data_IF_177703335974
#
_entry.id   IF_177703335974
#
_cell.length_a   1.000
_cell.length_b   1.000
_cell.length_c   1.000
_cell.angle_alpha   90.00
_cell.angle_beta   90.00
_cell.angle_gamma   90.00
#
_symmetry.space_group_name_H-M   'P 1'
#
loop_
_entity.id
_entity.type
_entity.pdbx_description
1 polymer ?
#
# COMPACT_ATOMS: atom_id res chain seq x y z
N UNK A 1 -0.56 -1.49 8.44
CA UNK A 1 -1.73 -0.61 7.55
C UNK A 1 -2.57 0.29 8.95
N UNK A 2 -2.02 0.78 9.43
CA UNK A 2 -2.80 1.79 10.70
C UNK A 2 -2.67 2.79 9.93
N UNK A 3 -1.28 3.38 9.11
CA UNK A 3 -1.14 4.36 8.48
C UNK A 3 -2.18 4.84 7.55
N UNK A 4 -2.44 3.64 6.71
CA UNK A 4 -3.32 4.09 5.68
C UNK A 4 -4.90 4.64 5.96
N UNK A 5 -5.14 3.71 7.12
CA UNK A 5 -6.33 4.17 7.55
C UNK A 5 -7.00 5.44 8.42
N UNK A 6 -5.73 5.92 8.88
CA UNK A 6 -5.50 7.26 9.86
C UNK A 6 -5.17 8.24 8.74
N UNK A 7 -4.48 8.11 7.62
CA UNK A 7 -4.76 9.21 6.85
C UNK A 7 -5.67 9.19 5.94
N UNK A 8 -7.11 8.63 6.23
CA UNK A 8 -7.97 8.83 5.06
C UNK A 8 -7.82 7.96 3.94
N UNK A 9 -6.46 6.86 3.32
CA UNK A 9 -6.22 6.18 2.21
C UNK A 9 -7.15 4.95 2.05
N UNK A 10 -7.68 5.05 0.65
CA UNK A 10 -8.95 4.18 0.44
C UNK A 10 -7.45 3.27 -0.45
N UNK A 11 -7.76 1.71 -0.09
CA UNK A 11 -7.22 0.43 -0.31
C UNK A 11 -8.34 0.03 -1.19
N UNK A 12 -7.85 -0.28 -2.68
CA UNK A 12 -8.75 -0.99 -3.53
C UNK A 12 -8.28 -2.65 -3.37
N UNK A 13 -7.02 -3.19 -3.36
CA UNK A 13 -7.07 -4.95 -3.35
C UNK A 13 -5.78 -4.28 -2.19
N UNK A 14 -5.40 -5.67 -1.57
CA UNK A 14 -4.66 -6.69 -0.63
C UNK A 14 -4.58 -8.08 -0.74
N UNK A 15 -3.25 -8.11 -1.04
CA UNK A 15 -3.01 -9.21 -1.14
C UNK A 15 -1.85 -10.08 -0.55
N UNK A 16 -1.98 -11.49 0.23
CA UNK A 16 -0.52 -11.65 1.02
C UNK A 16 -0.15 -12.72 0.23
N UNK A 17 1.16 -13.11 -0.01
CA UNK A 17 1.98 -13.87 -0.70
C UNK A 17 3.08 -14.45 0.70
N UNK A 18 3.02 -15.72 1.06
CA UNK A 18 4.12 -16.82 1.68
C UNK A 18 4.50 -17.60 0.79
N UNK A 19 5.76 -17.70 1.03
CA UNK A 19 6.71 -18.53 0.39
C UNK A 19 6.60 -19.87 1.05
N UNK A 20 6.24 -20.64 0.05
CA UNK A 20 5.73 -22.46 0.84
C UNK A 20 7.82 -23.15 0.97
N UNK A 21 8.15 -22.82 2.21
CA UNK A 21 9.51 -23.80 2.79
C UNK A 21 9.89 -22.60 3.52
N UNK A 22 9.74 -20.86 3.50
CA UNK A 22 10.25 -20.04 4.32
C UNK A 22 9.34 -19.40 5.48
N UNK A 23 9.15 -20.46 6.74
CA UNK A 23 8.12 -20.12 7.57
C UNK A 23 8.07 -18.53 8.33
N UNK A 24 8.93 -17.80 7.34
CA UNK A 24 8.50 -16.21 8.71
C UNK A 24 8.97 -15.00 7.64
N UNK A 25 8.19 -14.93 6.57
CA UNK A 25 8.38 -14.12 5.20
C UNK A 25 7.18 -14.11 4.62
N UNK A 26 6.42 -13.17 4.84
CA UNK A 26 5.03 -12.90 4.26
C UNK A 26 4.97 -11.00 3.08
N UNK A 27 4.80 -11.59 2.14
CA UNK A 27 4.45 -10.24 1.39
C UNK A 27 3.40 -10.05 1.23
N UNK A 28 3.05 -8.30 1.14
CA UNK A 28 1.87 -7.70 0.59
C UNK A 28 1.90 -7.33 -0.43
N UNK A 29 0.98 -7.24 -1.55
CA UNK A 29 0.93 -6.72 -2.61
C UNK A 29 -0.53 -5.55 -2.23
N UNK A 30 -0.42 -4.53 -2.81
CA UNK A 30 -1.44 -3.54 -2.11
C UNK A 30 -1.46 -2.17 -3.50
N UNK A 31 -2.84 -2.20 -3.66
CA UNK A 31 -3.24 -1.34 -4.65
C UNK A 31 -3.86 0.03 -3.92
N UNK A 32 -3.86 1.15 -3.56
CA UNK A 32 -4.82 2.34 -2.73
C UNK A 32 -4.69 3.54 -3.87
N UNK A 33 -6.02 4.29 -3.73
CA UNK A 33 -6.18 5.65 -4.09
C UNK A 33 -5.45 6.87 -3.79
N UNK A 34 -4.39 7.00 -4.05
CA UNK A 34 -3.48 8.00 -3.58
C UNK A 34 -2.23 8.47 -4.59
N UNK A 35 -1.77 9.82 -4.79
CA UNK A 35 -0.48 10.00 -5.81
C UNK A 35 0.46 10.13 -4.97
N UNK A 36 1.49 9.65 -5.28
CA UNK A 36 2.67 9.80 -4.18
C UNK A 36 3.05 11.14 -3.46
N UNK A 37 2.37 12.30 -4.28
CA UNK A 37 3.07 13.69 -3.84
C UNK A 37 1.73 13.97 -2.97
N UNK A 38 1.06 13.01 -2.58
CA UNK A 38 0.01 13.51 -1.68
C UNK A 38 0.24 13.26 -0.27
N UNK A 39 0.53 14.05 0.66
CA UNK A 39 1.30 14.41 1.95
C UNK A 39 0.05 12.90 2.88
N UNK A 40 -1.17 12.92 2.67
CA UNK A 40 -1.53 11.93 3.48
C UNK A 40 -0.40 10.56 2.85
N UNK A 41 -0.59 9.75 1.63
CA UNK A 41 0.18 8.99 1.49
C UNK A 41 1.42 8.52 2.02
N UNK A 42 2.50 9.99 1.60
CA UNK A 42 3.58 10.49 2.51
C UNK A 42 3.82 10.12 3.77
N UNK A 43 2.93 10.10 4.84
CA UNK A 43 2.31 10.16 6.59
C UNK A 43 2.15 8.18 6.42
N UNK A 44 1.16 8.54 5.81
CA UNK A 44 0.99 6.98 5.70
C UNK A 44 2.43 5.75 5.38
N UNK A 45 2.79 6.30 4.23
CA UNK A 45 4.30 5.35 3.63
C UNK A 45 5.45 5.72 4.55
N UNK A 46 5.65 6.80 5.44
CA UNK A 46 6.81 7.20 6.55
C UNK A 46 5.98 5.76 7.81
N UNK A 47 5.13 5.41 8.19
CA UNK A 47 3.93 4.71 9.05
C UNK A 47 4.62 3.46 8.86
N UNK A 48 4.17 2.93 7.46
CA UNK A 48 4.61 1.84 6.58
C UNK A 48 5.80 1.20 7.20
N UNK A 49 6.95 2.29 6.91
CA UNK A 49 8.45 1.85 6.77
C UNK A 49 9.25 1.79 7.99
N UNK A 50 7.91 2.26 9.32
CA UNK A 50 8.39 1.38 10.68
C UNK A 50 8.05 0.12 10.97
N UNK A 51 7.13 -0.52 10.15
CA UNK A 51 6.49 -2.36 10.07
C UNK A 51 7.01 -3.14 9.44
N UNK A 52 7.22 -2.70 8.19
CA UNK A 52 8.10 -3.21 7.01
C UNK A 52 9.37 -3.52 6.36
N UNK A 53 10.11 -4.02 6.42
CA UNK A 53 11.54 -4.14 6.10
C UNK A 53 11.80 -3.98 4.87
N UNK A 54 11.26 -3.98 3.80
CA UNK A 54 11.20 -3.05 2.31
C UNK A 54 9.84 -3.17 1.84
N UNK A 55 10.01 -1.83 1.17
CA UNK A 55 8.87 -1.32 0.28
C UNK A 55 8.68 -0.31 -1.05
N UNK A 56 8.22 -1.51 -1.89
CA UNK A 56 8.63 -0.38 -3.17
C UNK A 56 7.27 -0.65 -3.72
N UNK A 57 7.48 0.73 -4.08
CA UNK A 57 6.19 1.26 -5.49
C UNK A 57 6.51 0.35 -6.88
N UNK A 58 5.88 -0.36 -7.31
CA UNK A 58 5.44 -0.79 -8.11
C UNK A 58 5.42 -0.10 -9.73
N UNK A 59 4.59 0.65 -9.32
CA UNK A 59 3.62 1.93 -10.15
C UNK A 59 2.75 3.16 -9.66
N UNK A 60 2.79 4.02 -10.54
CA UNK A 60 1.63 4.77 -10.13
C UNK A 60 1.00 4.95 -11.70
N UNK A 61 -0.50 4.79 -11.74
CA UNK A 61 -1.10 4.93 -12.76
C UNK A 61 -2.28 5.98 -12.43
N UNK A 62 -3.05 6.20 -13.85
CA UNK A 62 -4.46 7.11 -13.84
C UNK A 62 -5.62 6.01 -13.18
N UNK A 63 -6.74 6.93 -12.57
CA UNK A 63 -7.36 6.09 -12.05
C UNK A 63 -8.10 5.71 -12.96
N UNK A 64 -9.28 4.80 -13.18
CA UNK A 64 -10.04 3.67 -14.25
C UNK A 64 -11.35 4.92 -13.88
N UNK A 65 -11.89 5.24 -15.39
CA UNK A 65 -12.83 6.07 -15.00
C UNK A 65 -14.28 5.16 -14.67
N UNK A 66 -14.18 4.06 -14.24
CA UNK A 66 -15.41 3.01 -13.67
C UNK A 66 -15.40 3.74 -11.80
N UNK A 67 -14.19 3.77 -11.65
CA UNK A 67 -14.04 4.44 -9.91
C UNK A 67 -13.98 5.59 -9.92
N UNK A 68 -14.47 6.73 -10.79
CA UNK A 68 -14.52 8.37 -10.70
C UNK A 68 -16.14 8.14 -10.80
N UNK A 69 -16.41 8.30 -9.23
CA UNK A 69 -17.62 8.93 -8.85
C UNK A 69 -17.90 10.10 -8.91
#
# INVERSE_FOLDING_TARGET
>A
MGGFATNGINMTKLESYSENGSFSVTFFYVDVEARPSDRALQLAMEELKFFATDVEILGVYPQDEFRRK
#
